data_IF_855889218835
#
_entry.id   IF_855889218835
#
_cell.length_a   1.000
_cell.length_b   1.000
_cell.length_c   1.000
_cell.angle_alpha   90.00
_cell.angle_beta   90.00
_cell.angle_gamma   90.00
#
_symmetry.space_group_name_H-M   'P 1'
#
loop_
_entity.id
_entity.type
_entity.pdbx_description
1 polymer ?
#
# COMPACT_ATOMS: atom_id res chain seq x y z
N UNK A 1 41.08 -4.34 -33.91
CA UNK A 1 40.75 -3.04 -34.83
C UNK A 1 41.93 -2.38 -35.42
N UNK A 2 41.80 -2.12 -36.67
CA UNK A 2 42.62 -1.51 -37.81
C UNK A 2 42.08 0.01 -38.40
N UNK A 3 42.57 1.29 -37.95
CA UNK A 3 42.64 2.55 -38.85
C UNK A 3 43.66 2.87 -39.62
N UNK A 4 43.26 2.55 -40.94
CA UNK A 4 44.54 2.80 -42.20
C UNK A 4 44.34 4.16 -42.30
N UNK A 5 45.03 5.23 -42.97
CA UNK A 5 44.77 6.40 -44.11
C UNK A 5 44.85 5.53 -45.72
N UNK A 6 43.55 5.73 -46.39
CA UNK A 6 43.63 5.08 -47.92
C UNK A 6 43.15 6.21 -48.57
N UNK A 7 43.76 6.61 -49.49
CA UNK A 7 43.18 8.23 -50.64
C UNK A 7 42.63 9.17 -50.07
N UNK A 8 43.16 9.82 -49.20
CA UNK A 8 43.18 11.02 -48.32
C UNK A 8 42.08 10.57 -46.94
N UNK A 9 41.49 9.56 -46.74
CA UNK A 9 40.18 9.76 -45.98
C UNK A 9 40.89 8.54 -45.26
N UNK A 10 40.58 7.99 -43.32
CA UNK A 10 40.49 7.12 -42.79
C UNK A 10 39.80 5.80 -42.54
N UNK A 11 40.32 4.46 -42.94
CA UNK A 11 39.33 3.46 -43.18
C UNK A 11 39.30 2.61 -41.99
N UNK A 12 38.14 2.28 -41.26
CA UNK A 12 38.24 1.67 -40.17
C UNK A 12 37.64 0.60 -40.29
N UNK A 13 38.24 -0.26 -39.88
CA UNK A 13 38.28 -2.15 -40.18
C UNK A 13 37.89 -2.94 -39.07
N UNK A 14 36.94 -3.42 -38.50
CA UNK A 14 36.87 -4.07 -37.23
C UNK A 14 35.69 -5.38 -36.84
N UNK A 15 36.03 -6.24 -35.98
CA UNK A 15 34.62 -6.86 -35.68
C UNK A 15 34.16 -6.62 -34.12
N UNK A 16 33.32 -5.99 -34.11
CA UNK A 16 32.71 -5.40 -32.70
C UNK A 16 32.47 -6.88 -31.74
N UNK A 17 32.36 -8.17 -32.12
CA UNK A 17 32.29 -8.88 -31.37
C UNK A 17 33.48 -9.98 -31.44
N UNK A 18 34.37 -9.23 -31.93
CA UNK A 18 36.24 -10.48 -31.80
C UNK A 18 36.13 -10.75 -33.26
N UNK A 19 37.67 -11.11 -34.03
CA UNK A 19 37.47 -12.18 -35.51
C UNK A 19 36.54 -13.71 -34.96
N UNK A 20 35.91 -14.12 -36.15
CA UNK A 20 35.57 -15.12 -35.57
C UNK A 20 35.92 -16.51 -36.03
N UNK A 21 35.95 -17.29 -35.49
CA UNK A 21 35.82 -19.02 -34.95
C UNK A 21 34.65 -19.69 -35.82
N UNK A 22 34.08 -18.83 -36.62
CA UNK A 22 32.64 -19.39 -37.08
C UNK A 22 31.85 -18.45 -37.82
N UNK A 23 30.50 -18.69 -38.56
CA UNK A 23 30.04 -17.90 -39.79
C UNK A 23 29.31 -16.70 -38.83
N UNK A 24 29.67 -16.02 -37.56
CA UNK A 24 28.21 -15.06 -37.40
C UNK A 24 29.01 -13.68 -37.03
N UNK A 25 30.28 -13.27 -36.99
CA UNK A 25 30.16 -11.82 -36.79
C UNK A 25 30.46 -11.19 -38.37
N UNK A 26 29.88 -10.06 -37.77
CA UNK A 26 29.39 -8.56 -39.08
C UNK A 26 30.60 -8.10 -38.53
N UNK A 27 31.43 -7.65 -39.55
CA UNK A 27 32.59 -6.86 -40.35
C UNK A 27 32.01 -5.86 -40.36
N UNK A 28 32.35 -4.76 -39.80
CA UNK A 28 32.10 -3.49 -39.79
C UNK A 28 33.49 -2.42 -40.34
N UNK A 29 33.73 -1.88 -41.59
CA UNK A 29 34.25 -1.41 -42.37
C UNK A 29 33.50 -0.08 -43.03
N UNK A 30 33.90 1.21 -42.59
CA UNK A 30 33.60 2.44 -43.13
C UNK A 30 35.26 3.69 -43.05
N UNK A 31 34.85 4.55 -43.63
CA UNK A 31 35.53 5.28 -43.92
C UNK A 31 35.12 6.38 -43.57
N UNK A 32 35.71 7.81 -42.93
CA UNK A 32 36.00 8.96 -42.27
C UNK A 32 36.83 10.00 -42.99
N UNK A 33 36.57 11.52 -42.48
CA UNK A 33 37.50 12.34 -43.03
C UNK A 33 38.68 12.71 -42.10
N UNK A 34 38.38 11.89 -40.89
CA UNK A 34 39.46 12.11 -39.18
C UNK A 34 39.74 11.34 -39.00
N UNK A 35 41.10 10.71 -38.37
CA UNK A 35 41.18 9.60 -37.47
C UNK A 35 40.37 9.67 -36.11
N UNK A 36 40.34 10.80 -35.67
CA UNK A 36 39.38 11.71 -34.58
C UNK A 36 37.90 10.75 -34.46
N UNK A 37 37.24 10.50 -35.33
CA UNK A 37 36.25 10.26 -36.22
C UNK A 37 35.75 8.82 -36.05
N UNK A 38 36.87 8.37 -36.72
CA UNK A 38 37.14 6.76 -37.12
C UNK A 38 37.07 6.12 -34.97
N UNK A 39 37.98 7.09 -34.27
CA UNK A 39 38.24 6.44 -33.16
C UNK A 39 36.38 6.65 -32.50
N UNK A 40 35.98 7.80 -32.51
CA UNK A 40 34.77 7.98 -31.55
C UNK A 40 33.91 6.97 -32.40
N UNK A 41 33.39 6.86 -33.52
CA UNK A 41 32.98 5.94 -34.13
C UNK A 41 32.97 4.39 -33.68
N UNK A 42 34.18 3.94 -33.80
CA UNK A 42 34.75 2.92 -32.68
C UNK A 42 34.04 2.75 -31.58
N UNK A 43 34.48 3.92 -30.78
CA UNK A 43 34.01 3.43 -29.31
C UNK A 43 32.46 3.45 -29.35
N UNK A 44 31.93 4.60 -30.01
CA UNK A 44 30.61 4.27 -30.12
C UNK A 44 29.70 3.22 -30.37
N UNK A 45 30.35 2.49 -30.89
CA UNK A 45 30.04 0.67 -31.78
C UNK A 45 30.29 0.25 -30.18
N UNK A 46 31.90 0.46 -29.87
CA UNK A 46 32.02 -0.81 -28.65
C UNK A 46 31.11 -0.43 -27.50
N UNK A 47 30.74 0.73 -27.37
CA UNK A 47 30.18 0.77 -26.01
C UNK A 47 28.69 0.45 -26.60
N UNK A 48 28.11 0.76 -27.31
CA UNK A 48 26.58 -0.19 -27.92
C UNK A 48 26.61 -1.58 -27.75
N UNK A 49 28.05 -2.17 -27.91
CA UNK A 49 27.95 -3.75 -27.89
C UNK A 49 28.40 -3.87 -26.06
N UNK A 50 28.46 -3.39 -25.66
CA UNK A 50 29.15 -3.52 -23.85
C UNK A 50 27.87 -3.51 -23.27
N UNK A 51 26.69 -2.86 -24.06
CA UNK A 51 25.52 -2.07 -23.44
C UNK A 51 24.41 -3.06 -23.61
N UNK A 52 24.53 -4.19 -24.52
CA UNK A 52 23.27 -4.81 -25.31
C UNK A 52 23.22 -6.23 -24.63
N UNK A 53 22.30 -5.87 -23.36
CA UNK A 53 22.26 -7.14 -22.26
C UNK A 53 21.65 -8.70 -23.62
N UNK A 54 21.46 -8.51 -24.35
CA UNK A 54 21.11 -9.38 -25.48
C UNK A 54 22.14 -10.59 -25.80
N UNK A 55 23.83 -9.44 -26.11
CA UNK A 55 24.09 -10.67 -26.68
C UNK A 55 25.38 -11.84 -25.30
N UNK A 56 24.45 -11.55 -24.12
CA UNK A 56 24.67 -12.76 -23.11
C UNK A 56 23.63 -14.04 -22.83
N UNK A 57 23.40 -14.16 -24.20
CA UNK A 57 22.48 -15.34 -24.06
C UNK A 57 21.07 -15.09 -23.81
N UNK A 58 19.85 -15.81 -24.49
CA UNK A 58 18.84 -15.95 -24.72
C UNK A 58 17.98 -14.60 -24.30
N UNK A 59 17.25 -14.70 -25.31
CA UNK A 59 16.56 -12.91 -24.79
C UNK A 59 15.34 -13.48 -23.91
N UNK A 60 15.08 -12.76 -22.49
CA UNK A 60 14.29 -13.51 -21.72
C UNK A 60 12.37 -13.23 -21.94
N UNK A 61 11.97 -14.63 -22.30
CA UNK A 61 10.77 -14.99 -23.01
C UNK A 61 9.85 -14.99 -22.11
N UNK A 62 10.01 -14.34 -20.81
CA UNK A 62 9.29 -14.53 -19.92
C UNK A 62 8.37 -13.08 -20.15
N UNK A 63 6.73 -13.87 -19.83
CA UNK A 63 5.92 -13.21 -20.00
C UNK A 63 5.43 -12.12 -18.58
N UNK A 64 4.97 -11.02 -18.67
CA UNK A 64 4.86 -10.13 -17.17
C UNK A 64 4.64 -10.80 -16.29
N UNK A 65 3.54 -11.84 -16.06
CA UNK A 65 2.69 -12.55 -15.52
C UNK A 65 3.54 -13.78 -14.88
N UNK A 66 4.60 -14.40 -15.99
CA UNK A 66 5.83 -15.14 -15.49
C UNK A 66 6.38 -14.46 -13.96
N UNK A 67 6.44 -13.46 -13.96
CA UNK A 67 7.45 -12.12 -13.17
C UNK A 67 6.58 -12.36 -11.77
N UNK A 68 5.40 -11.98 -11.71
CA UNK A 68 4.22 -11.80 -10.99
C UNK A 68 4.32 -13.33 -10.23
N UNK A 69 4.51 -14.55 -10.60
CA UNK A 69 4.52 -15.69 -10.45
C UNK A 69 5.47 -15.95 -9.33
N UNK A 70 6.87 -15.73 -10.48
CA UNK A 70 8.03 -16.14 -9.58
C UNK A 70 8.41 -15.14 -8.12
N UNK A 71 7.99 -14.07 -8.38
CA UNK A 71 7.99 -13.02 -7.18
C UNK A 71 6.94 -13.72 -6.05
N UNK A 72 5.36 -13.98 -6.21
CA UNK A 72 4.76 -14.52 -5.65
C UNK A 72 5.57 -15.60 -4.61
N UNK A 73 5.91 -16.47 -5.75
CA UNK A 73 6.75 -17.84 -4.90
C UNK A 73 7.70 -17.63 -3.98
N UNK A 74 8.53 -16.90 -4.50
CA UNK A 74 9.23 -16.45 -3.77
C UNK A 74 9.51 -15.24 -2.95
N UNK A 75 8.35 -14.16 -2.62
CA UNK A 75 8.47 -12.95 -1.61
C UNK A 75 7.16 -13.19 -1.38
N UNK A 76 5.58 -13.34 -2.22
CA UNK A 76 4.97 -12.86 -2.23
C UNK A 76 3.69 -13.65 -1.37
N UNK A 77 4.19 -14.80 -1.49
CA UNK A 77 3.55 -15.84 -0.30
C UNK A 77 3.83 -15.60 1.04
N UNK A 78 4.47 -14.67 1.68
CA UNK A 78 4.83 -14.65 3.23
C UNK A 78 4.09 -13.54 3.60
N UNK A 79 3.32 -12.26 2.24
CA UNK A 79 2.35 -11.72 2.60
C UNK A 79 1.19 -11.93 3.01
N UNK A 80 0.60 -11.07 3.95
CA UNK A 80 -0.99 -11.21 4.24
C UNK A 80 -1.67 -11.25 3.23
N UNK A 81 -1.48 -10.59 2.43
CA UNK A 81 -2.26 -9.81 1.27
C UNK A 81 -1.93 -10.51 -0.14
N UNK A 82 -0.94 -11.41 -0.27
CA UNK A 82 -0.15 -11.69 -0.99
C UNK A 82 -0.88 -12.26 -2.16
N UNK A 83 -2.13 -13.05 -1.85
CA UNK A 83 -2.63 -14.12 -2.73
C UNK A 83 -3.51 -12.76 -3.88
N UNK A 84 -3.60 -12.23 -2.83
CA UNK A 84 -4.93 -11.02 -3.50
C UNK A 84 -4.04 -9.88 -4.55
N UNK A 85 -3.14 -9.44 -3.87
CA UNK A 85 -2.15 -9.04 -5.01
C UNK A 85 -1.49 -9.08 -6.39
N UNK A 86 -1.15 -10.85 -5.62
CA UNK A 86 -1.12 -11.70 -7.22
C UNK A 86 -2.39 -11.42 -7.95
N UNK A 87 -3.44 -12.29 -7.40
CA UNK A 87 -4.70 -12.44 -8.42
C UNK A 87 -5.08 -10.65 -9.22
N UNK A 88 -4.80 -9.34 -8.61
CA UNK A 88 -4.68 -8.25 -8.77
C UNK A 88 -4.25 -7.76 -9.70
N UNK A 89 -2.63 -8.59 -9.94
CA UNK A 89 -1.84 -8.18 -10.61
C UNK A 89 -1.67 -9.00 -11.92
N UNK A 90 -2.40 -10.67 -12.18
CA UNK A 90 -2.57 -11.16 -13.16
C UNK A 90 -4.08 -10.78 -14.01
N UNK A 91 -4.58 -9.89 -13.12
CA UNK A 91 -5.72 -9.64 -14.00
C UNK A 91 -5.77 -8.57 -15.11
N UNK A 92 -4.24 -7.46 -13.98
CA UNK A 92 -3.80 -6.62 -15.04
C UNK A 92 -3.09 -7.10 -16.37
N UNK A 93 -2.40 -8.04 -16.41
CA UNK A 93 -1.39 -8.87 -16.87
C UNK A 93 -2.36 -9.39 -18.50
N UNK A 94 -2.96 -10.37 -18.04
CA UNK A 94 -4.03 -10.32 -19.26
C UNK A 94 -5.53 -9.30 -19.85
N UNK A 95 -5.02 -8.32 -18.70
CA UNK A 95 -6.08 -7.13 -19.63
C UNK A 95 -4.77 -6.00 -20.50
N UNK A 96 -3.61 -6.11 -20.41
CA UNK A 96 -2.69 -5.69 -21.42
C UNK A 96 -2.30 -7.05 -22.08
N UNK A 97 -2.83 -7.91 -22.40
CA UNK A 97 -2.66 -8.84 -23.16
C UNK A 97 -1.24 -9.70 -23.02
N UNK A 98 -0.39 -9.69 -21.64
CA UNK A 98 0.35 -10.42 -21.50
C UNK A 98 1.24 -10.05 -21.69
N UNK A 99 2.14 -9.36 -22.03
CA UNK A 99 3.37 -9.05 -22.68
C UNK A 99 4.42 -9.45 -22.30
N UNK A 100 5.52 -10.01 -23.52
CA UNK A 100 6.66 -9.94 -22.78
C UNK A 100 7.02 -8.93 -21.67
N UNK A 101 8.08 -9.96 -20.67
CA UNK A 101 8.29 -9.10 -19.40
C UNK A 101 9.38 -7.49 -19.65
N UNK A 102 10.29 -7.92 -21.07
CA UNK A 102 10.92 -7.10 -21.84
C UNK A 102 10.37 -5.73 -22.04
N UNK A 103 9.00 -5.93 -22.43
CA UNK A 103 8.71 -5.16 -23.55
C UNK A 103 7.36 -4.06 -22.60
N UNK A 104 7.53 -4.60 -21.34
CA UNK A 104 6.31 -3.40 -20.49
C UNK A 104 7.00 -2.94 -19.85
N UNK A 105 6.43 -1.48 -20.59
CA UNK A 105 6.92 -0.13 -20.31
C UNK A 105 5.56 0.71 -19.81
N UNK A 106 6.11 1.66 -19.47
CA UNK A 106 5.48 2.88 -18.45
C UNK A 106 4.08 3.41 -19.65
N UNK A 107 4.13 2.99 -20.64
CA UNK A 107 3.29 3.60 -21.47
C UNK A 107 1.91 2.45 -21.71
N UNK A 108 2.50 1.29 -21.59
CA UNK A 108 1.41 0.28 -21.45
C UNK A 108 0.54 0.66 -20.44
N UNK A 109 1.32 0.30 -19.28
CA UNK A 109 0.73 0.76 -17.64
C UNK A 109 -0.08 1.97 -17.51
N UNK A 110 0.13 3.16 -18.63
CA UNK A 110 -0.59 4.01 -18.26
C UNK A 110 -1.91 3.89 -19.00
N UNK A 111 -1.72 3.20 -20.44
CA UNK A 111 -3.05 2.95 -20.82
C UNK A 111 -3.83 2.11 -20.42
N UNK A 112 -3.35 1.10 -19.53
CA UNK A 112 -3.91 0.42 -18.60
C UNK A 112 -5.26 1.51 -17.68
N UNK A 113 -3.90 1.95 -16.92
CA UNK A 113 -4.62 2.70 -15.92
C UNK A 113 -5.82 3.83 -16.37
N UNK A 114 -5.70 4.04 -17.82
CA UNK A 114 -6.72 5.00 -18.40
C UNK A 114 -7.85 4.22 -18.61
N UNK A 115 -7.64 2.69 -19.08
CA UNK A 115 -8.83 2.37 -19.00
C UNK A 115 -9.78 1.42 -18.26
N UNK A 116 -8.92 1.40 -16.89
CA UNK A 116 -9.24 1.01 -15.35
C UNK A 116 -10.36 1.81 -14.93
N UNK A 117 -10.06 3.31 -14.74
CA UNK A 117 -10.37 4.77 -14.68
C UNK A 117 -11.61 5.53 -15.35
N UNK A 118 -11.58 4.51 -17.00
CA UNK A 118 -12.48 5.01 -17.40
C UNK A 118 -14.04 3.89 -17.28
N UNK A 119 -13.38 3.27 -17.01
CA UNK A 119 -14.49 1.67 -16.52
C UNK A 119 -14.48 1.03 -17.97
N UNK A 120 -13.57 1.20 -18.53
CA UNK A 120 -13.99 0.23 -20.02
C UNK A 120 -13.10 -1.23 -19.51
N UNK A 121 -12.04 -1.09 -18.83
CA UNK A 121 -12.17 -2.52 -18.04
C UNK A 121 -12.49 -2.50 -16.49
N UNK A 122 -12.98 -3.66 -16.00
CA UNK A 122 -13.55 -3.68 -14.85
C UNK A 122 -12.94 -4.98 -14.81
N UNK A 123 -12.82 -5.32 -13.40
CA UNK A 123 -12.53 -7.04 -12.81
C UNK A 123 -14.01 -7.46 -12.02
N UNK A 124 -14.80 -6.68 -11.91
CA UNK A 124 -16.09 -7.48 -11.35
C UNK A 124 -17.24 -6.22 -12.09
N UNK A 125 -18.47 -7.07 -11.95
CA UNK A 125 -19.70 -6.53 -12.66
C UNK A 125 -20.08 -5.42 -11.67
N UNK A 126 -19.43 -5.25 -10.36
CA UNK A 126 -19.87 -4.34 -9.49
C UNK A 126 -18.99 -2.92 -9.56
N UNK A 127 -17.85 -3.11 -9.99
CA UNK A 127 -16.82 -1.76 -9.65
C UNK A 127 -16.35 -1.58 -11.20
N UNK A 128 -17.48 -0.73 -11.74
CA UNK A 128 -17.31 -0.12 -13.21
C UNK A 128 -16.07 0.22 -13.05
N UNK A 129 -15.40 1.31 -12.67
CA UNK A 129 -14.64 2.58 -12.62
C UNK A 129 -13.72 1.90 -11.39
N UNK A 130 -12.68 2.09 -11.27
CA UNK A 130 -11.90 2.40 -10.04
C UNK A 130 -11.22 4.00 -9.32
N UNK A 131 -10.98 4.05 -8.55
CA UNK A 131 -10.20 5.48 -7.75
C UNK A 131 -8.98 5.54 -7.91
N UNK A 132 -8.02 6.52 -8.09
CA UNK A 132 -7.09 7.12 -8.58
C UNK A 132 -6.37 5.85 -7.42
N UNK A 133 -6.43 6.22 -5.85
CA UNK A 133 -5.95 5.52 -5.08
C UNK A 133 -5.54 4.14 -5.43
N UNK A 134 -6.50 3.18 -6.05
CA UNK A 134 -6.52 2.04 -6.81
C UNK A 134 -5.31 1.94 -7.75
N UNK A 135 -5.38 2.73 -8.35
CA UNK A 135 -4.03 2.66 -9.69
C UNK A 135 -3.14 2.85 -8.99
N UNK A 136 -2.88 3.85 -7.76
CA UNK A 136 -1.27 4.04 -7.17
C UNK A 136 -0.80 2.78 -6.50
N UNK A 137 -2.14 1.81 -6.08
CA UNK A 137 -1.99 0.70 -5.37
C UNK A 137 -1.28 -0.37 -6.19
N UNK A 138 -1.73 -0.74 -7.52
CA UNK A 138 -1.68 -1.68 -8.42
C UNK A 138 0.11 -0.86 -8.94
N UNK A 139 0.17 -0.25 -9.33
CA UNK A 139 1.55 0.55 -9.53
C UNK A 139 2.50 0.29 -8.67
N UNK A 140 2.44 0.24 -7.13
CA UNK A 140 3.09 -0.11 -5.97
C UNK A 140 3.43 -1.42 -5.98
N UNK A 141 2.19 -2.19 -6.50
CA UNK A 141 2.35 -3.70 -6.62
C UNK A 141 3.46 -4.06 -7.68
N UNK A 142 2.86 -4.00 -9.22
CA UNK A 142 4.27 -4.07 -10.05
C UNK A 142 5.79 -3.63 -10.15
N UNK A 143 6.01 -2.25 -9.26
CA UNK A 143 6.99 -1.76 -8.67
C UNK A 143 8.02 -2.84 -7.51
N UNK A 144 6.99 -3.30 -6.63
CA UNK A 144 7.42 -4.00 -5.96
C UNK A 144 8.31 -5.50 -6.71
N UNK A 145 7.41 -5.75 -7.66
CA UNK A 145 7.84 -7.50 -8.35
C UNK A 145 9.09 -7.00 -9.26
N UNK A 146 8.84 -5.61 -9.65
CA UNK A 146 10.39 -5.27 -10.42
C UNK A 146 11.20 -5.49 -9.27
N UNK A 147 11.30 -4.64 -8.29
CA UNK A 147 12.47 -4.46 -7.65
C UNK A 147 13.27 -5.48 -6.71
N UNK A 148 11.65 -6.32 -6.37
CA UNK A 148 12.44 -7.69 -5.50
C UNK A 148 13.33 -8.56 -6.50
N UNK A 149 12.08 -8.61 -7.29
CA UNK A 149 13.35 -10.12 -9.18
C UNK A 149 14.71 -9.28 -8.79
N UNK A 150 14.84 -7.42 -9.23
CA UNK A 150 15.88 -7.15 -9.69
C UNK A 150 16.98 -7.82 -7.81
N UNK A 151 16.42 -7.51 -6.91
CA UNK A 151 17.35 -7.59 -5.50
C UNK A 151 18.12 -8.72 -5.90
N UNK A 152 17.19 -9.79 -5.82
CA UNK A 152 17.16 -11.68 -5.80
C UNK A 152 18.08 -11.87 -7.56
N UNK A 153 18.43 -10.63 -8.32
CA UNK A 153 19.18 -11.08 -9.79
C UNK A 153 18.53 -11.93 -10.69
N UNK A 154 16.92 -11.85 -10.36
CA UNK A 154 16.14 -12.61 -11.31
C UNK A 154 15.50 -11.48 -12.66
N UNK A 155 16.22 -10.31 -12.32
CA UNK A 155 15.44 -9.01 -12.93
C UNK A 155 16.82 -8.49 -13.03
N UNK A 156 17.28 -8.36 -14.51
CA UNK A 156 18.56 -7.41 -14.68
C UNK A 156 18.70 -5.80 -15.03
N UNK A 157 16.95 -5.49 -15.77
CA UNK A 157 16.92 -4.18 -16.19
C UNK A 157 16.42 -3.52 -15.26
N UNK A 158 16.39 -2.23 -15.41
CA UNK A 158 15.28 -1.11 -14.59
C UNK A 158 14.33 -1.54 -14.72
N UNK A 159 13.52 -1.18 -13.60
CA UNK A 159 11.72 -1.38 -13.11
C UNK A 159 11.37 -0.36 -14.45
N UNK A 160 10.79 -0.61 -15.33
CA UNK A 160 9.94 -0.15 -16.01
C UNK A 160 9.17 0.96 -15.83
N UNK A 161 8.59 1.10 -14.55
CA UNK A 161 8.25 2.04 -13.68
C UNK A 161 7.83 2.61 -12.94
N UNK A 162 10.01 3.12 -12.87
CA UNK A 162 10.28 3.62 -12.05
C UNK A 162 9.63 5.27 -12.25
N UNK A 163 9.69 5.59 -13.08
CA UNK A 163 9.57 7.37 -13.49
C UNK A 163 7.78 7.50 -13.78
N UNK A 164 6.68 6.05 -13.72
CA UNK A 164 5.31 6.62 -13.55
C UNK A 164 5.36 7.22 -12.34
N UNK A 165 4.87 8.35 -12.39
CA UNK A 165 4.18 9.33 -11.33
C UNK A 165 2.59 8.72 -10.82
N UNK A 166 2.62 8.56 -9.56
CA UNK A 166 1.35 8.36 -8.63
C UNK A 166 -0.20 9.70 -8.78
N UNK A 167 -0.95 9.13 -9.30
CA UNK A 167 -2.13 10.13 -8.82
C UNK A 167 -1.75 10.53 -7.64
N UNK A 168 -1.99 12.19 -7.61
CA UNK A 168 -2.42 12.96 -6.44
C UNK A 168 -3.67 12.45 -5.99
N UNK A 169 -3.79 12.16 -4.69
CA UNK A 169 -5.11 11.56 -4.24
C UNK A 169 -5.20 12.62 -3.10
N UNK A 170 -6.24 13.56 -2.77
CA UNK A 170 -6.33 13.98 -2.11
C UNK A 170 -6.95 13.44 -0.71
N UNK A 171 -6.46 13.61 0.75
CA UNK A 171 -6.85 12.74 1.75
C UNK A 171 -8.26 13.23 1.97
N UNK A 172 -9.09 12.28 2.13
CA UNK A 172 -9.95 12.50 2.03
C UNK A 172 -10.43 12.85 4.31
N UNK A 173 -11.20 13.94 4.62
CA UNK A 173 -11.55 14.09 5.25
C UNK A 173 -12.42 13.25 6.43
N UNK A 174 -11.62 13.07 7.66
CA UNK A 174 -11.75 12.05 8.40
C UNK A 174 -13.02 12.36 9.08
N UNK A 175 -14.31 11.46 8.95
CA UNK A 175 -15.33 12.19 9.22
C UNK A 175 -15.32 11.37 10.75
N UNK A 176 -16.12 11.66 11.89
CA UNK A 176 -15.79 11.49 13.29
C UNK A 176 -17.44 11.79 13.65
N UNK A 177 -17.81 11.40 14.77
CA UNK A 177 -19.65 11.36 15.00
C UNK A 177 -19.24 12.08 16.29
N UNK A 178 -20.19 13.28 16.47
CA UNK A 178 -20.69 14.12 17.79
C UNK A 178 -21.38 13.44 18.54
N UNK A 179 -21.85 13.99 19.61
CA UNK A 179 -22.64 13.24 20.76
C UNK A 179 -23.80 12.83 20.41
N UNK A 180 -24.33 13.17 19.94
CA UNK A 180 -25.46 12.89 19.22
C UNK A 180 -25.79 12.10 18.05
N UNK A 181 -24.68 11.97 17.32
CA UNK A 181 -24.62 11.42 16.47
C UNK A 181 -24.48 9.79 16.70
N UNK A 182 -23.40 9.89 18.22
CA UNK A 182 -23.40 8.48 18.65
C UNK A 182 -24.43 7.80 19.43
N UNK A 183 -25.29 8.58 20.15
CA UNK A 183 -26.57 8.27 20.85
C UNK A 183 -27.27 7.59 19.70
N UNK A 184 -27.53 8.45 18.69
CA UNK A 184 -28.56 7.89 17.60
C UNK A 184 -28.08 6.80 16.78
N UNK A 185 -26.95 6.54 16.44
CA UNK A 185 -26.35 5.06 16.03
C UNK A 185 -25.91 3.93 17.41
N UNK A 186 -25.94 4.15 18.06
CA UNK A 186 -26.02 3.39 19.41
C UNK A 186 -27.98 2.93 20.05
N UNK A 187 -28.59 3.57 19.55
CA UNK A 187 -30.10 3.25 20.02
C UNK A 187 -30.30 2.88 18.35
N UNK A 188 -29.73 2.84 17.35
CA UNK A 188 -30.18 2.02 16.05
C UNK A 188 -29.41 0.69 16.17
N UNK A 189 -28.30 0.58 17.09
CA UNK A 189 -27.73 -0.79 16.81
C UNK A 189 -28.53 -1.57 18.02
N UNK A 190 -29.20 -0.93 19.28
CA UNK A 190 -29.89 -1.52 20.14
C UNK A 190 -30.96 -2.57 19.45
N UNK A 191 -31.54 -1.49 18.42
CA UNK A 191 -32.85 -1.97 17.64
C UNK A 191 -32.43 -3.59 16.83
N UNK A 192 -31.23 -3.80 16.67
CA UNK A 192 -30.97 -4.57 15.41
C UNK A 192 -31.16 -5.86 16.30
N UNK A 193 -31.59 -6.96 15.50
CA UNK A 193 -32.21 -8.67 16.25
C UNK A 193 -30.79 -9.00 16.54
N UNK A 194 -29.49 -8.39 16.27
CA UNK A 194 -27.64 -8.95 16.84
C UNK A 194 -27.64 -8.23 17.82
N UNK A 195 -27.36 -8.75 19.05
CA UNK A 195 -27.41 -7.93 20.17
C UNK A 195 -25.82 -7.76 20.06
N UNK A 196 -24.96 -8.36 19.33
CA UNK A 196 -23.61 -8.65 19.26
C UNK A 196 -23.48 -6.57 18.82
N UNK A 197 -24.03 -6.20 18.09
CA UNK A 197 -23.79 -4.97 16.91
C UNK A 197 -23.58 -3.82 18.15
N UNK A 198 -24.89 -3.56 19.09
CA UNK A 198 -24.56 -2.81 20.10
C UNK A 198 -23.40 -2.45 20.55
N UNK A 199 -22.79 -4.11 21.06
CA UNK A 199 -21.50 -3.81 22.36
C UNK A 199 -20.26 -3.91 21.47
N UNK A 200 -20.05 -4.54 20.02
CA UNK A 200 -19.00 -4.50 19.31
C UNK A 200 -18.69 -2.60 18.68
N UNK A 201 -20.05 -2.01 18.26
CA UNK A 201 -20.06 -0.43 18.39
C UNK A 201 -19.50 0.15 19.43
N UNK A 202 -20.15 0.12 20.90
CA UNK A 202 -19.63 0.26 22.04
C UNK A 202 -18.21 -0.01 22.31
N UNK A 203 -17.50 -0.92 21.63
CA UNK A 203 -15.86 -1.60 22.07
C UNK A 203 -15.46 -1.02 21.25
N UNK A 204 -15.36 -0.94 20.25
CA UNK A 204 -14.63 0.64 19.22
C UNK A 204 -14.95 1.92 19.68
N UNK A 205 -15.86 2.35 19.96
CA UNK A 205 -16.11 3.50 20.60
C UNK A 205 -15.44 3.64 21.60
N UNK A 206 -14.93 2.83 22.95
CA UNK A 206 -14.17 2.78 23.99
C UNK A 206 -12.42 2.55 23.78
N UNK A 207 -12.33 2.02 23.20
CA UNK A 207 -10.91 1.34 23.22
C UNK A 207 -10.75 1.75 21.76
N UNK A 208 -11.38 2.34 20.50
CA UNK A 208 -10.30 2.89 19.60
C UNK A 208 -9.82 1.70 18.60
N UNK A 209 -10.76 0.51 19.09
CA UNK A 209 -10.82 -0.82 17.89
C UNK A 209 -10.79 -0.73 16.56
N UNK A 210 -10.27 -1.51 15.72
CA UNK A 210 -11.29 -1.87 14.06
C UNK A 210 -12.29 -2.61 14.69
N UNK A 211 -13.09 -2.56 13.71
CA UNK A 211 -14.61 -3.40 13.75
C UNK A 211 -14.03 -5.23 13.77
N UNK A 212 -13.23 -5.51 12.85
CA UNK A 212 -13.08 -7.19 12.94
C UNK A 212 -12.41 -7.52 14.26
N UNK A 213 -11.23 -6.52 14.65
CA UNK A 213 -10.48 -6.52 15.99
C UNK A 213 -11.66 -7.28 16.96
N UNK A 214 -12.57 -5.54 17.19
CA UNK A 214 -14.02 -5.98 18.20
C UNK A 214 -14.64 -6.48 18.20
N UNK A 215 -14.92 -7.12 17.03
CA UNK A 215 -16.42 -8.14 16.76
C UNK A 215 -15.23 -10.12 17.19
N UNK A 216 -13.89 -9.85 16.57
CA UNK A 216 -13.75 -11.39 16.91
C UNK A 216 -12.35 -11.14 18.60
N UNK A 217 -13.17 -10.27 19.42
CA UNK A 217 -12.68 -10.50 20.93
C UNK A 217 -12.97 -11.81 20.80
N UNK A 218 -12.09 -12.40 22.34
CA UNK A 218 -12.59 -13.77 22.44
C UNK A 218 -12.24 -13.52 24.30
N UNK A 219 -13.03 -14.50 25.16
CA UNK A 219 -13.17 -14.54 26.70
C UNK A 219 -11.98 -14.46 26.90
N UNK A 220 -10.69 -15.21 26.04
CA UNK A 220 -8.95 -14.69 26.96
C UNK A 220 -8.52 -13.24 26.65
N UNK A 221 -9.32 -12.82 26.16
CA UNK A 221 -8.98 -11.45 25.71
C UNK A 221 -9.23 -10.41 26.21
N UNK A 222 -10.47 -10.38 27.17
CA UNK A 222 -11.32 -9.37 28.19
C UNK A 222 -10.72 -10.19 29.53
N UNK A 223 -9.87 -9.43 30.42
CA UNK A 223 -9.55 -9.61 31.63
C UNK A 223 -9.09 -8.56 32.63
N UNK A 224 -9.26 -8.07 33.60
CA UNK A 224 -8.79 -7.53 34.65
C UNK A 224 -8.95 -6.02 33.99
N UNK A 225 -10.36 -5.96 33.58
CA UNK A 225 -10.56 -4.48 33.17
C UNK A 225 -9.70 -3.80 31.87
N UNK A 226 -9.08 -4.74 31.47
CA UNK A 226 -8.49 -4.71 29.93
C UNK A 226 -8.70 -5.28 28.92
N UNK A 227 -8.92 -4.97 27.81
CA UNK A 227 -9.03 -5.89 26.34
C UNK A 227 -7.56 -5.70 25.52
N UNK A 228 -7.47 -7.09 25.00
CA UNK A 228 -6.03 -7.22 24.25
C UNK A 228 -6.10 -7.63 22.75
N UNK A 229 -5.64 -6.77 22.26
CA UNK A 229 -5.91 -7.12 20.85
C UNK A 229 -4.79 -8.03 20.24
N UNK A 230 -4.56 -8.95 19.72
CA UNK A 230 -3.74 -9.57 19.25
C UNK A 230 -3.82 -9.82 17.55
N UNK A 231 -2.85 -9.94 17.07
CA UNK A 231 -2.52 -10.07 15.28
C UNK A 231 -2.95 -9.35 15.11
N UNK A 232 -2.82 -7.98 15.27
CA UNK A 232 -3.20 -6.61 14.59
C UNK A 232 -2.67 -6.41 13.05
N UNK A 233 -3.48 -5.53 12.42
CA UNK A 233 -2.53 -5.32 11.17
C UNK A 233 -1.59 -4.69 11.29
N UNK A 234 -0.40 -5.00 11.04
CA UNK A 234 0.70 -4.11 11.86
C UNK A 234 1.47 -5.40 12.57
N UNK A 235 1.06 -6.24 13.53
CA UNK A 235 1.59 -7.34 14.14
C UNK A 235 2.24 -6.53 15.59
N UNK A 236 1.65 -5.68 15.80
CA UNK A 236 1.40 -5.16 17.29
C UNK A 236 0.40 -5.96 18.34
N UNK A 237 0.55 -6.30 19.28
CA UNK A 237 -0.44 -6.68 20.24
C UNK A 237 -0.29 -5.08 21.20
N UNK A 238 -1.91 -4.76 21.15
CA UNK A 238 -1.94 -3.72 22.23
C UNK A 238 -3.04 -4.12 23.06
N UNK A 239 -2.86 -3.66 24.49
CA UNK A 239 -3.98 -4.16 25.70
C UNK A 239 -4.45 -2.53 25.97
N UNK A 240 -5.94 -2.32 25.96
CA UNK A 240 -6.14 -1.03 26.46
C UNK A 240 -7.24 -1.21 27.44
N UNK A 241 -7.28 -0.46 28.23
CA UNK A 241 -8.19 -0.57 29.77
C UNK A 241 -9.80 -0.09 29.68
N UNK A 242 -10.64 -0.72 30.27
CA UNK A 242 -12.28 -0.22 30.00
C UNK A 242 -12.54 -0.11 31.58
N UNK A 243 -13.95 0.90 31.67
CA UNK A 243 -13.99 0.63 33.10
C UNK A 243 -14.58 -0.60 33.74
N UNK A 244 -15.03 -0.34 34.21
CA UNK A 244 -15.27 -1.30 35.89
C UNK A 244 -17.20 -1.34 35.01
N UNK A 245 -17.77 0.11 34.73
CA UNK A 245 -19.44 -0.47 34.65
C UNK A 245 -19.21 -0.69 33.15
N UNK A 246 -18.27 -1.07 32.46
CA UNK A 246 -18.67 -1.19 30.58
C UNK A 246 -18.23 -2.63 30.87
N UNK A 247 -17.22 -3.48 31.66
CA UNK A 247 -16.69 -4.92 31.80
C UNK A 247 -17.85 -5.64 32.39
N UNK A 248 -18.74 -4.61 33.27
CA UNK A 248 -19.64 -5.71 34.24
C UNK A 248 -21.10 -5.59 33.15
N UNK A 249 -21.42 -4.99 32.35
CA UNK A 249 -22.44 -4.25 31.65
C UNK A 249 -22.65 -5.61 30.39
N UNK A 250 -20.64 -6.05 29.91
CA UNK A 250 -20.32 -6.76 29.08
C UNK A 250 -21.50 -8.36 28.88
N UNK A 251 -21.86 -8.52 27.72
CA UNK A 251 -22.49 -10.32 27.97
C UNK A 251 -21.65 -10.80 28.21
N UNK A 252 -22.14 -11.95 28.92
CA UNK A 252 -20.73 -12.91 29.74
C UNK A 252 -20.77 -14.19 28.46
N UNK A 253 -20.33 -14.57 27.94
CA UNK A 253 -20.38 -16.03 26.98
C UNK A 253 -20.68 -17.23 28.04
N UNK A 254 -21.80 -17.95 27.98
CA UNK A 254 -21.56 -19.04 28.47
C UNK A 254 -20.57 -20.25 28.21
N UNK A 255 -19.65 -20.11 27.42
CA UNK A 255 -18.68 -20.61 26.90
C UNK A 255 -17.37 -20.31 26.43
N UNK A 256 -16.05 -20.46 26.53
CA UNK A 256 -15.55 -20.17 26.19
C UNK A 256 -15.08 -19.78 25.08
N UNK A 257 -14.74 -18.87 24.11
CA UNK A 257 -14.68 -18.64 23.08
C UNK A 257 -14.70 -17.53 22.19
N UNK A 258 -15.61 -16.78 21.52
CA UNK A 258 -15.88 -15.41 20.86
C UNK A 258 -16.48 -14.99 22.02
N UNK A 259 -16.44 -13.99 21.98
CA UNK A 259 -17.58 -12.53 22.69
C UNK A 259 -18.96 -12.16 21.96
N UNK A 260 -18.63 -11.95 20.74
CA UNK A 260 -19.93 -11.42 20.14
C UNK A 260 -19.42 -12.33 18.33
N UNK A 261 -21.41 -12.46 17.82
CA UNK A 261 -21.65 -12.84 16.98
C UNK A 261 -20.86 -12.22 15.45
N UNK A 262 -20.89 -12.61 14.52
CA UNK A 262 -20.74 -11.42 13.37
C UNK A 262 -21.79 -10.99 13.17
N UNK A 263 -21.48 -9.19 13.26
CA UNK A 263 -22.54 -8.53 13.38
C UNK A 263 -22.31 -7.25 12.24
N UNK A 264 -21.07 -7.20 11.38
CA UNK A 264 -21.14 -6.17 10.53
C UNK A 264 -22.20 -5.85 9.54
N UNK A 265 -22.81 -6.70 8.75
CA UNK A 265 -23.56 -6.73 8.05
C UNK A 265 -25.43 -5.73 8.90
N UNK A 266 -25.46 -6.26 10.23
CA UNK A 266 -26.58 -5.60 11.02
C UNK A 266 -26.39 -4.18 11.44
N UNK A 267 -24.79 -3.88 11.82
CA UNK A 267 -24.01 -2.45 11.79
C UNK A 267 -24.58 -1.70 10.63
N UNK A 268 -23.95 -1.94 9.44
CA UNK A 268 -24.31 -1.25 8.39
C UNK A 268 -25.68 -0.89 7.85
N UNK A 269 -26.63 -1.95 8.12
CA UNK A 269 -28.03 -1.11 8.62
C UNK A 269 -28.55 -0.14 9.37
N UNK A 270 -27.46 -0.37 10.70
CA UNK A 270 -27.87 0.62 12.16
C UNK A 270 -27.31 1.69 11.17
N UNK A 271 -26.34 2.17 10.67
CA UNK A 271 -25.64 3.15 10.16
C UNK A 271 -26.93 4.04 8.94
N UNK A 272 -27.11 2.92 7.95
CA UNK A 272 -28.11 3.59 7.45
C UNK A 272 -29.57 4.03 8.15
N UNK A 273 -29.78 3.29 9.24
CA UNK A 273 -31.27 3.84 10.00
C UNK A 273 -31.01 5.18 10.37
N UNK A 274 -30.01 5.28 11.36
CA UNK A 274 -29.21 6.56 12.34
C UNK A 274 -29.10 7.29 11.11
N UNK A 275 -29.10 7.82 9.60
CA UNK A 275 -29.16 8.72 8.83
C UNK A 275 -27.72 9.35 9.03
N UNK A 276 -26.43 8.88 9.34
CA UNK A 276 -25.28 9.43 9.30
C UNK A 276 -24.76 9.55 7.90
N UNK A 277 -24.64 11.00 7.76
CA UNK A 277 -23.65 11.42 6.40
C UNK A 277 -22.52 11.54 6.27
N UNK A 278 -21.66 9.74 6.24
CA UNK A 278 -20.51 9.29 6.02
C UNK A 278 -20.38 9.63 5.03
N UNK A 279 -18.41 9.57 4.77
CA UNK A 279 -17.91 9.53 3.33
C UNK A 279 -17.61 8.31 3.30
N UNK A 280 -17.50 8.22 2.01
CA UNK A 280 -17.33 6.98 1.28
C UNK A 280 -16.15 6.04 1.63
N UNK A 281 -16.54 4.21 2.24
CA UNK A 281 -15.28 3.51 2.35
C UNK A 281 -15.27 4.18 4.44
N UNK A 282 -15.59 4.44 4.44
CA UNK A 282 -15.20 5.28 6.49
C UNK A 282 -16.05 4.53 7.21
N UNK A 283 -16.81 3.98 6.78
CA UNK A 283 -17.91 3.29 7.30
C UNK A 283 -18.14 2.16 8.96
N UNK A 284 -17.15 1.40 9.39
CA UNK A 284 -16.27 1.36 10.33
C UNK A 284 -15.50 1.19 10.86
N UNK A 285 -14.94 2.48 10.00
CA UNK A 285 -13.64 3.52 10.55
C UNK A 285 -14.05 4.36 11.30
N UNK A 286 -15.24 5.05 10.96
CA UNK A 286 -15.83 5.71 11.63
C UNK A 286 -15.88 5.26 12.99
N UNK A 287 -16.01 5.25 13.82
CA UNK A 287 -16.19 4.59 15.25
C UNK A 287 -14.61 4.78 16.17
N UNK A 288 -13.92 4.42 15.09
CA UNK A 288 -12.10 4.50 15.57
C UNK A 288 -12.02 6.35 15.24
N UNK A 289 -12.11 6.67 14.30
CA UNK A 289 -11.72 8.28 13.94
C UNK A 289 -12.76 8.85 15.28
N UNK A 290 -13.59 8.26 15.44
CA UNK A 290 -14.57 9.04 16.59
C UNK A 290 -14.00 9.00 18.02
N UNK A 291 -13.55 7.86 17.90
CA UNK A 291 -12.65 7.42 19.35
C UNK A 291 -11.77 8.25 19.66
N UNK A 292 -10.44 8.46 18.31
CA UNK A 292 -9.29 9.24 18.38
C UNK A 292 -9.71 10.66 17.99
N UNK A 293 -10.63 11.46 17.49
CA UNK A 293 -10.88 12.67 17.56
C UNK A 293 -11.41 13.04 18.77
N UNK A 294 -12.53 12.67 19.88
CA UNK A 294 -12.67 12.94 21.04
C UNK A 294 -11.62 12.72 22.22
N UNK A 295 -10.34 11.71 21.78
CA UNK A 295 -9.57 11.83 22.79
C UNK A 295 -8.67 12.94 22.41
N UNK A 296 -8.13 13.57 21.32
CA UNK A 296 -7.60 14.37 21.60
C UNK A 296 -8.46 15.50 21.80
N UNK A 297 -9.61 15.84 21.59
CA UNK A 297 -10.60 17.66 21.54
C UNK A 297 -10.23 17.14 23.48
N UNK A 298 -10.48 15.78 24.03
CA UNK A 298 -10.45 16.18 25.85
C UNK A 298 -8.87 16.07 26.29
N UNK A 299 -8.07 16.79 25.28
CA UNK A 299 -6.39 16.85 25.84
C UNK A 299 -5.69 15.44 25.91
N UNK A 300 -6.06 14.11 25.15
CA UNK A 300 -5.52 13.35 25.23
C UNK A 300 -3.85 13.37 24.28
N UNK A 301 -2.84 12.80 25.19
CA UNK A 301 -1.85 12.72 24.89
C UNK A 301 -1.72 11.79 23.47
N UNK A 302 -0.88 12.66 22.39
CA UNK A 302 -0.64 12.03 20.96
C UNK A 302 -0.10 10.44 20.86
N UNK A 303 1.25 10.52 21.71
CA UNK A 303 1.62 9.33 21.71
C UNK A 303 1.01 7.91 22.01
N UNK A 304 0.29 8.65 23.48
CA UNK A 304 -0.54 7.60 24.33
C UNK A 304 -1.60 6.98 23.08
N UNK A 305 -2.42 8.03 22.45
CA UNK A 305 -3.18 7.86 21.20
C UNK A 305 -2.63 6.79 20.13
N UNK A 306 -1.33 6.70 19.83
CA UNK A 306 -0.76 6.23 19.19
C UNK A 306 -0.82 4.75 19.46
N UNK A 307 -0.59 4.61 20.86
CA UNK A 307 0.04 3.10 21.29
C UNK A 307 -1.85 2.66 21.42
N UNK A 308 -2.76 3.14 21.73
CA UNK A 308 -4.27 2.59 22.18
C UNK A 308 -4.14 2.19 20.88
N UNK A 309 -4.57 2.79 19.69
CA UNK A 309 -4.29 2.71 18.52
C UNK A 309 -3.49 1.34 17.45
N UNK A 310 -2.20 1.27 17.84
CA UNK A 310 -1.59 0.31 17.49
C UNK A 310 -0.53 0.85 16.22
N UNK A 311 -0.81 2.02 16.13
CA UNK A 311 -0.16 2.57 14.58
C UNK A 311 1.12 2.58 14.76
N UNK A 312 2.01 2.00 13.83
CA UNK A 312 3.41 1.90 13.54
C UNK A 312 3.98 3.17 13.20
N UNK A 313 2.96 3.93 12.27
CA UNK A 313 3.81 5.33 12.37
C UNK A 313 3.19 6.25 13.15
N UNK A 314 3.50 7.58 13.73
CA UNK A 314 3.00 8.60 14.27
C UNK A 314 2.14 9.57 13.09
N UNK A 315 2.77 9.29 11.58
CA UNK A 315 2.35 10.04 11.06
C UNK A 315 0.74 9.61 11.13
N UNK A 316 0.71 8.69 10.59
CA UNK A 316 -1.05 7.80 10.80
C UNK A 316 -1.77 8.43 12.22
N UNK A 317 -1.57 9.09 13.47
CA UNK A 317 -2.15 9.22 14.81
C UNK A 317 -1.92 11.26 14.18
N UNK A 318 -1.21 11.35 13.72
CA UNK A 318 -0.76 12.90 13.46
C UNK A 318 -1.88 13.32 12.85
N UNK A 319 -3.03 12.82 12.23
CA UNK A 319 -3.91 13.27 11.72
C UNK A 319 -5.02 13.65 12.47
N UNK A 320 -4.98 13.38 13.95
CA UNK A 320 -5.90 13.74 14.79
C UNK A 320 -4.94 14.83 15.33
N UNK A 321 -3.81 14.96 15.55
CA UNK A 321 -3.47 16.63 16.07
C UNK A 321 -4.20 17.84 16.40
N UNK A 322 -4.74 17.78 15.05
CA UNK A 322 -5.48 19.31 14.93
C UNK A 322 -6.84 19.68 15.53
N UNK A 323 -7.20 18.35 16.61
CA UNK A 323 -8.17 18.31 17.20
C UNK A 323 -8.05 19.04 18.59
N UNK A 324 -6.85 18.38 18.96
CA UNK A 324 -5.77 18.85 20.01
C UNK A 324 -6.25 20.58 21.01
N UNK A 325 -6.66 20.57 22.01
CA UNK A 325 -6.82 21.97 22.80
C UNK A 325 -5.45 22.46 22.06
N UNK A 326 -5.12 23.82 22.34
CA UNK A 326 -3.98 24.82 22.37
C UNK A 326 -3.67 24.96 23.61
N UNK A 327 -2.71 24.26 23.67
CA UNK A 327 -1.87 24.10 25.31
C UNK A 327 -0.87 24.86 25.15
N UNK A 328 -0.62 26.04 24.63
CA UNK A 328 0.38 26.70 24.30
C UNK A 328 0.93 27.40 25.86
N UNK A 329 -0.31 27.69 26.80
CA UNK A 329 -0.15 28.25 27.81
C UNK A 329 0.34 27.14 28.75
N UNK A 330 0.35 25.80 28.87
CA UNK A 330 0.92 24.96 29.42
C UNK A 330 2.76 25.29 29.46
N UNK A 331 3.36 25.78 28.21
CA UNK A 331 4.49 26.30 28.30
C UNK A 331 4.96 27.43 29.59
N UNK A 332 3.82 27.79 30.70
CA UNK A 332 4.02 28.95 31.18
C UNK A 332 4.21 27.67 33.08
N UNK A 333 3.53 26.98 32.70
CA UNK A 333 3.77 25.78 34.18
C UNK A 333 5.03 24.79 34.14
N UNK A 334 4.94 24.57 32.19
CA UNK A 334 5.70 23.05 32.19
C UNK A 334 7.15 23.67 32.27
N UNK A 335 7.60 24.64 31.99
CA UNK A 335 9.19 25.06 31.92
C UNK A 335 9.87 25.06 33.16
N UNK A 336 11.57 24.85 33.22
CA UNK A 336 11.70 24.33 34.13
C UNK A 336 11.61 25.46 35.43
N UNK A 337 11.39 26.71 35.25
CA UNK A 337 10.92 27.64 35.90
C UNK A 337 9.55 28.22 36.70
N UNK A 338 8.40 27.34 36.31
CA UNK A 338 7.26 27.64 36.03
C UNK A 338 6.64 27.68 37.57
N UNK A 339 7.23 26.55 38.69
CA UNK A 339 7.18 26.72 40.20
C UNK A 339 7.49 27.57 40.64
N UNK A 340 8.53 28.44 39.76
CA UNK A 340 8.96 29.59 40.87
C UNK A 340 8.39 31.24 40.24
N UNK A 341 7.82 31.21 38.67
CA UNK A 341 7.35 32.46 38.52
C UNK A 341 5.50 32.25 37.85
N UNK A 342 5.09 30.71 38.44
CA UNK A 342 3.79 30.83 37.96
C UNK A 342 2.78 31.75 38.84
#
# INVERSE_FOLDING_TARGET
MSIIKKNGKWLLDFYPEGKPKGKASKRIRKTFSTKGEAIAYHNHIMENVHVKPWLDGKEDRRKLRDLVNQWFDEHGITLDDGEKRKSTMEFACESMGDPLAHEFDATMFSLYRKKRLSGEISRTSRVKQVSPRTMNLELAYFRAVFNELKRLGHWKLENPLINVRAFKSEEAELAYLEDEEISRLLEECLKSRNDSTYWVACLCLITGARWDEAESVTTKQIKNLKVSFFKTKGNRNRTVPISQEFYDALPKPEKPGRFFNSCYSAFRKAVERADLNLPDGQLSHVLRHTFASHFMMKGGNILVLQRILGHTDIKMTMRYAHFAPNHLEEATRLNPLGDKYA
#
